data_IF_474648702499
#
_entry.id   IF_474648702499
#
_cell.length_a   1.000
_cell.length_b   1.000
_cell.length_c   1.000
_cell.angle_alpha   90.00
_cell.angle_beta   90.00
_cell.angle_gamma   90.00
#
_symmetry.space_group_name_H-M   'P 1'
#
loop_
_entity.id
_entity.type
_entity.pdbx_description
1 polymer ?
#
# COMPACT_ATOMS: atom_id res chain seq x y z
N UNK A 1 -18.20 7.07 11.73
CA UNK A 1 -16.85 5.80 12.34
C UNK A 1 -16.20 6.12 12.89
N UNK A 2 -15.17 5.38 13.77
CA UNK A 2 -13.77 5.99 14.70
C UNK A 2 -12.96 6.38 13.59
N UNK A 3 -12.36 7.24 13.44
CA UNK A 3 -10.78 7.45 13.53
C UNK A 3 -9.84 6.48 13.75
N UNK A 4 -9.16 5.30 13.28
CA UNK A 4 -8.09 4.65 13.72
C UNK A 4 -6.81 5.20 13.49
N UNK A 5 -6.40 5.81 12.34
CA UNK A 5 -5.30 6.96 12.02
C UNK A 5 -5.36 8.06 11.59
N UNK A 6 -5.07 9.09 12.14
CA UNK A 6 -5.37 10.40 11.45
C UNK A 6 -3.63 10.78 11.41
N UNK A 7 -3.56 11.95 10.81
CA UNK A 7 -2.73 13.01 10.43
C UNK A 7 -3.20 14.78 10.31
N UNK A 8 -2.07 15.53 11.08
CA UNK A 8 -2.39 16.91 10.91
C UNK A 8 -1.22 17.56 10.71
N UNK A 9 -1.51 18.70 8.96
CA UNK A 9 -0.30 19.51 8.56
C UNK A 9 0.77 18.77 8.55
N UNK A 10 0.81 17.53 8.14
CA UNK A 10 2.00 16.77 7.71
C UNK A 10 2.87 17.50 6.68
N UNK A 11 4.32 17.53 6.54
CA UNK A 11 5.00 17.63 5.44
C UNK A 11 6.60 17.38 5.95
N UNK A 12 6.91 17.38 4.99
CA UNK A 12 8.36 16.70 4.06
C UNK A 12 8.71 17.32 3.39
N UNK A 13 10.32 17.96 3.24
CA UNK A 13 11.14 18.50 2.66
C UNK A 13 12.46 17.66 2.11
N UNK A 14 12.80 17.59 0.84
CA UNK A 14 13.59 17.14 0.17
C UNK A 14 14.90 18.49 0.60
N UNK A 15 15.96 17.59 1.37
CA UNK A 15 17.33 17.78 1.24
C UNK A 15 17.89 18.28 -0.34
N UNK A 16 17.93 19.60 -0.83
CA UNK A 16 18.81 19.86 -1.94
C UNK A 16 20.19 20.06 -1.21
N UNK A 17 21.34 19.29 -1.90
CA UNK A 17 22.43 20.12 -1.66
C UNK A 17 22.99 21.47 -2.17
N UNK A 18 22.79 22.16 -0.96
CA UNK A 18 22.67 23.58 -1.57
C UNK A 18 21.47 24.06 -0.98
N UNK A 19 21.73 26.36 -1.17
CA UNK A 19 20.43 26.86 -0.79
C UNK A 19 19.07 26.36 -1.20
N UNK A 20 17.79 25.98 -0.08
CA UNK A 20 16.99 25.65 -0.24
C UNK A 20 16.58 24.55 -0.02
N UNK A 21 15.34 24.05 1.02
CA UNK A 21 14.63 22.74 1.62
C UNK A 21 13.31 22.97 0.43
N UNK A 22 12.73 22.08 -0.56
CA UNK A 22 11.64 22.56 -1.21
C UNK A 22 10.79 21.30 -0.39
N UNK A 23 9.54 21.59 -0.28
CA UNK A 23 8.48 20.98 0.11
C UNK A 23 8.68 19.41 -0.98
N UNK A 24 8.27 18.34 -0.70
CA UNK A 24 8.00 17.04 -1.52
C UNK A 24 6.26 17.31 -1.31
N UNK A 25 5.86 17.78 0.36
CA UNK A 25 4.51 18.08 0.22
C UNK A 25 4.37 18.49 1.70
N UNK A 26 3.31 19.48 1.91
CA UNK A 26 2.86 20.09 3.29
C UNK A 26 1.49 20.21 3.47
N UNK A 27 1.15 20.56 4.90
CA UNK A 27 0.12 20.47 5.12
C UNK A 27 -0.72 19.54 5.00
N UNK A 28 -0.87 18.08 4.64
CA UNK A 28 -1.39 16.99 4.63
C UNK A 28 -2.06 16.78 5.76
N UNK A 29 -3.62 17.29 5.91
CA UNK A 29 -4.76 16.50 6.89
C UNK A 29 -5.57 15.40 6.39
N UNK A 30 -5.49 14.17 7.00
CA UNK A 30 -6.66 13.56 6.66
C UNK A 30 -6.81 12.46 7.71
N UNK A 31 -7.25 11.44 7.83
CA UNK A 31 -8.05 10.55 8.79
C UNK A 31 -8.39 9.47 7.96
N UNK A 32 -7.94 8.33 8.23
CA UNK A 32 -8.68 6.67 7.93
C UNK A 32 -9.46 6.33 8.64
N UNK A 33 -10.52 6.40 8.74
CA UNK A 33 -11.84 5.44 9.90
C UNK A 33 -11.51 3.83 10.16
N UNK A 34 -11.60 3.18 10.89
CA UNK A 34 -11.68 1.91 11.34
C UNK A 34 -12.11 0.86 9.72
N UNK A 35 -11.60 -0.28 9.45
CA UNK A 35 -12.49 -0.64 8.45
C UNK A 35 -12.37 0.24 6.58
N UNK A 36 -12.16 1.33 7.43
CA UNK A 36 -11.84 2.43 5.55
C UNK A 36 -10.91 1.19 4.75
N UNK A 37 -11.57 1.80 3.80
CA UNK A 37 -10.74 2.10 2.20
C UNK A 37 -10.47 2.85 1.33
N UNK A 38 -9.18 2.80 1.66
CA UNK A 38 -9.01 4.48 0.33
C UNK A 38 -7.84 3.97 -0.45
N UNK A 39 -7.65 5.02 -1.55
CA UNK A 39 -6.87 4.74 -2.51
C UNK A 39 -6.13 6.04 -2.50
N UNK A 40 -5.16 6.04 -2.55
CA UNK A 40 -4.23 7.21 -2.83
C UNK A 40 -3.69 7.48 -3.81
N UNK A 41 -4.09 8.66 -4.83
CA UNK A 41 -3.73 8.68 -5.93
C UNK A 41 -3.18 10.05 -6.14
N UNK A 42 -2.16 10.23 -7.34
CA UNK A 42 -1.54 11.23 -7.96
C UNK A 42 -0.21 10.55 -8.67
N UNK A 43 0.47 11.79 -9.76
CA UNK A 43 1.36 11.42 -10.08
C UNK A 43 2.50 10.69 -9.51
N UNK A 44 3.06 10.46 -10.42
CA UNK A 44 5.02 9.97 -9.61
C UNK A 44 5.35 10.53 -9.25
N UNK A 45 6.60 10.91 -8.17
CA UNK A 45 7.38 11.94 -7.34
C UNK A 45 6.00 12.62 -6.44
N UNK A 46 5.04 12.46 -6.51
CA UNK A 46 4.03 13.51 -5.42
C UNK A 46 4.67 12.88 -3.85
N UNK A 47 5.31 12.11 -3.80
CA UNK A 47 5.64 11.72 -2.45
C UNK A 47 4.83 10.41 -1.83
N UNK A 48 3.72 10.01 -2.33
CA UNK A 48 2.82 9.01 -1.72
C UNK A 48 3.21 7.73 -0.95
N UNK A 49 4.21 7.01 -1.39
CA UNK A 49 5.39 6.22 -0.86
C UNK A 49 6.35 6.34 0.53
N UNK A 50 6.66 7.73 -0.07
CA UNK A 50 7.08 9.24 1.35
C UNK A 50 6.22 9.09 2.71
N UNK A 51 4.89 9.63 2.32
CA UNK A 51 3.69 9.49 2.89
C UNK A 51 3.22 8.44 3.99
N UNK A 52 3.20 7.13 2.83
CA UNK A 52 2.67 5.97 4.00
C UNK A 52 4.14 5.40 4.54
N UNK A 53 5.60 5.92 4.34
CA UNK A 53 6.41 5.36 4.82
C UNK A 53 6.31 6.07 6.49
N UNK A 54 6.25 7.55 6.62
CA UNK A 54 6.02 8.28 7.06
C UNK A 54 4.72 7.53 8.22
N UNK A 55 3.48 7.63 7.69
CA UNK A 55 2.58 6.84 8.05
C UNK A 55 3.08 5.67 9.14
N UNK A 56 3.75 4.72 8.39
CA UNK A 56 4.54 3.77 9.39
C UNK A 56 5.08 3.43 10.21
N UNK A 57 5.58 4.76 10.98
CA UNK A 57 6.69 5.56 11.65
C UNK A 57 7.83 4.53 10.84
N UNK A 58 8.10 4.62 9.36
CA UNK A 58 9.62 4.44 9.04
C UNK A 58 10.45 5.45 8.61
N UNK A 59 9.61 6.41 8.06
CA UNK A 59 10.37 7.77 7.95
C UNK A 59 9.84 8.99 9.02
N UNK A 60 10.33 9.78 9.37
CA UNK A 60 10.27 10.99 10.11
C UNK A 60 9.54 12.35 9.48
N UNK A 61 8.57 12.91 9.66
CA UNK A 61 7.64 13.79 9.00
C UNK A 61 8.82 15.00 9.51
N UNK A 62 8.68 16.24 9.02
CA UNK A 62 8.83 17.43 9.09
C UNK A 62 8.51 18.31 10.55
N UNK A 63 6.97 17.93 9.69
CA UNK A 63 6.21 19.13 10.64
C UNK A 63 5.07 18.41 10.58
N UNK A 64 3.87 18.72 11.78
CA UNK A 64 2.44 17.66 11.89
C UNK A 64 2.59 16.57 12.84
N UNK A 65 1.26 16.29 13.01
CA UNK A 65 0.97 15.16 13.92
C UNK A 65 0.38 14.48 13.54
N UNK A 66 1.00 12.77 13.51
CA UNK A 66 0.40 11.92 13.44
C UNK A 66 -0.38 10.89 15.29
N UNK A 67 -1.92 10.42 14.94
CA UNK A 67 -2.62 9.80 15.96
C UNK A 67 -2.82 8.08 15.76
N UNK A 68 -2.88 7.31 16.34
CA UNK A 68 -3.21 6.12 16.24
C UNK A 68 -4.14 6.05 17.48
N UNK A 69 -5.71 5.67 17.07
CA UNK A 69 -6.19 5.33 17.82
C UNK A 69 -6.62 6.71 19.13
N UNK A 70 -6.65 7.90 18.36
CA UNK A 70 -6.56 9.46 19.06
C UNK A 70 -5.51 9.70 19.62
N UNK A 71 -4.49 8.83 20.22
CA UNK A 71 -3.56 8.96 20.67
C UNK A 71 -2.33 9.11 19.90
N UNK A 72 -1.70 10.07 20.13
CA UNK A 72 -0.17 10.93 19.56
C UNK A 72 0.86 9.71 19.12
N UNK A 73 1.28 9.99 18.06
CA UNK A 73 2.46 9.03 17.49
C UNK A 73 3.46 9.00 18.80
N UNK A 74 4.56 10.19 19.55
CA UNK A 74 4.97 10.21 20.76
C UNK A 74 4.56 9.48 21.70
N UNK A 75 3.12 8.85 21.66
CA UNK A 75 2.60 8.25 23.18
C UNK A 75 3.23 6.80 22.98
N UNK A 76 3.40 6.45 21.47
CA UNK A 76 3.78 4.65 21.43
C UNK A 76 5.48 4.35 21.27
N UNK A 77 5.62 3.66 21.22
CA UNK A 77 6.83 2.48 21.00
C UNK A 77 7.02 2.51 19.57
N UNK A 78 8.02 2.58 18.84
CA UNK A 78 8.20 2.54 17.67
C UNK A 78 7.58 1.17 17.05
N UNK A 79 8.14 -0.07 17.60
CA UNK A 79 7.89 -1.43 17.39
C UNK A 79 6.10 -1.57 17.87
N UNK A 80 5.08 -1.07 18.93
CA UNK A 80 4.42 -0.89 18.82
C UNK A 80 3.66 -0.93 17.44
N UNK A 81 4.02 0.97 17.49
CA UNK A 81 2.95 1.06 16.50
C UNK A 81 3.17 0.35 14.97
N UNK A 82 4.10 -0.14 14.69
CA UNK A 82 4.57 -0.74 13.24
C UNK A 82 4.05 -2.47 13.47
N UNK A 83 3.53 -2.63 14.58
CA UNK A 83 2.77 -3.81 15.02
C UNK A 83 1.54 -3.42 14.04
N UNK A 84 0.42 -2.56 14.88
CA UNK A 84 -0.69 -1.77 14.37
C UNK A 84 -0.82 -1.22 12.81
N UNK A 85 0.51 -0.55 12.57
CA UNK A 85 0.10 -0.12 10.99
C UNK A 85 1.60 -0.48 10.43
N UNK A 86 1.02 -2.12 9.51
CA UNK A 86 2.16 -2.58 9.10
C UNK A 86 2.21 -2.27 7.31
N UNK A 87 3.21 -1.78 7.20
CA UNK A 87 3.81 -1.34 5.63
C UNK A 87 4.41 -2.39 4.39
N UNK A 88 3.43 -2.56 3.45
CA UNK A 88 3.45 -3.42 3.03
C UNK A 88 4.46 -2.97 1.36
N UNK A 89 5.86 -3.34 1.11
CA UNK A 89 6.54 -1.94 0.03
C UNK A 89 5.64 -2.44 -1.53
N UNK A 90 6.47 -1.64 -1.91
CA UNK A 90 6.51 -2.10 -3.58
C UNK A 90 7.49 -3.55 -4.02
N UNK A 91 8.30 -3.38 -3.84
CA UNK A 91 9.48 -4.67 -3.45
C UNK A 91 9.42 -5.22 -2.26
N UNK A 92 9.14 -6.43 -2.28
CA UNK A 92 8.90 -7.02 -1.44
C UNK A 92 10.83 -7.59 -0.63
N UNK A 93 10.95 -7.28 0.49
CA UNK A 93 12.42 -7.64 0.85
C UNK A 93 12.40 -8.92 2.01
N UNK A 94 12.70 -10.06 1.46
CA UNK A 94 12.64 -11.31 2.40
C UNK A 94 14.08 -11.72 3.19
N UNK A 95 14.17 -11.96 4.19
CA UNK A 95 15.15 -11.97 5.24
C UNK A 95 15.59 -13.52 4.70
N UNK A 96 16.79 -13.45 5.31
CA UNK A 96 17.72 -14.93 5.21
C UNK A 96 16.92 -15.98 5.61
N UNK A 97 16.86 -17.11 4.91
CA UNK A 97 16.51 -18.53 5.55
C UNK A 97 15.18 -19.04 4.65
N UNK A 98 14.45 -19.87 5.28
CA UNK A 98 13.11 -20.34 4.57
C UNK A 98 12.08 -19.59 4.59
N UNK A 99 11.12 -20.04 3.76
CA UNK A 99 9.56 -19.34 3.77
C UNK A 99 9.04 -19.32 5.34
N UNK A 100 9.20 -20.30 5.97
CA UNK A 100 8.52 -20.99 7.00
C UNK A 100 9.54 -19.27 8.10
N UNK A 101 10.46 -19.59 8.12
CA UNK A 101 11.57 -18.87 8.48
C UNK A 101 10.83 -17.07 8.18
N UNK A 102 10.85 -17.09 7.65
CA UNK A 102 10.27 -15.16 7.19
C UNK A 102 8.70 -15.25 7.58
N UNK A 103 7.78 -16.57 7.54
CA UNK A 103 6.59 -16.10 8.15
C UNK A 103 6.11 -16.31 9.64
N UNK A 104 7.36 -16.67 10.11
CA UNK A 104 7.19 -17.12 11.72
C UNK A 104 7.81 -16.09 12.54
N UNK A 105 8.57 -14.83 11.54
CA UNK A 105 9.62 -14.15 12.04
C UNK A 105 8.84 -13.11 13.00
N UNK A 106 7.16 -12.23 12.60
CA UNK A 106 6.50 -11.52 13.42
C UNK A 106 6.42 -12.29 14.44
N UNK A 107 5.68 -13.25 14.66
CA UNK A 107 5.84 -14.22 16.18
C UNK A 107 6.67 -14.29 16.91
N UNK A 108 8.21 -14.31 16.23
CA UNK A 108 9.25 -14.50 17.25
C UNK A 108 10.07 -13.01 18.08
N UNK A 109 9.44 -11.88 16.58
CA UNK A 109 9.68 -10.49 17.20
C UNK A 109 8.99 -10.09 18.15
N UNK A 110 7.61 -10.23 18.57
CA UNK A 110 7.13 -10.18 19.33
C UNK A 110 6.17 -11.64 20.47
N UNK A 111 7.44 -12.49 20.50
CA UNK A 111 7.30 -13.45 21.40
C UNK A 111 5.61 -13.86 21.29
N UNK A 112 5.29 -14.16 20.58
CA UNK A 112 3.76 -14.85 20.16
C UNK A 112 3.91 -16.08 19.48
N UNK A 113 3.02 -16.78 20.07
CA UNK A 113 2.60 -18.44 19.19
C UNK A 113 2.24 -18.48 17.30
N UNK A 114 3.68 -19.01 17.04
CA UNK A 114 2.92 -18.52 15.53
C UNK A 114 1.84 -19.60 14.88
N UNK A 115 1.13 -18.67 14.39
CA UNK A 115 -0.14 -18.72 13.68
C UNK A 115 0.09 -19.31 12.46
N UNK A 116 0.10 -20.66 12.77
CA UNK A 116 0.65 -21.76 11.47
C UNK A 116 -0.57 -22.21 10.40
N UNK A 117 -2.10 -21.99 11.32
CA UNK A 117 -3.23 -22.66 10.26
C UNK A 117 -3.46 -20.70 9.34
N UNK A 118 -3.42 -19.87 9.82
CA UNK A 118 -3.83 -18.78 9.26
C UNK A 118 -2.67 -18.06 8.01
N UNK A 119 -1.48 -18.14 8.39
CA UNK A 119 -0.71 -18.62 7.37
C UNK A 119 -0.63 -19.81 6.42
N UNK A 120 -0.82 -21.09 6.64
CA UNK A 120 -1.36 -21.80 5.52
C UNK A 120 -2.64 -20.76 4.74
N UNK A 121 -3.55 -20.96 5.26
CA UNK A 121 -4.91 -20.23 4.74
C UNK A 121 -4.58 -18.96 3.43
N UNK A 122 -3.68 -18.22 3.86
CA UNK A 122 -3.35 -16.87 3.42
C UNK A 122 -2.48 -17.58 2.05
N UNK A 123 -1.65 -18.69 2.73
CA UNK A 123 -0.78 -18.62 1.61
C UNK A 123 -1.64 -19.65 0.22
N UNK A 124 -2.52 -20.39 0.48
CA UNK A 124 -3.31 -21.18 -0.19
C UNK A 124 -4.14 -20.13 -1.26
N UNK A 125 -4.75 -18.86 -0.26
CA UNK A 125 -5.80 -17.43 -1.20
C UNK A 125 -4.83 -17.31 -2.31
N UNK A 126 -3.55 -16.87 -1.30
CA UNK A 126 -2.25 -16.29 -2.52
C UNK A 126 -1.97 -17.72 -3.73
N UNK A 127 -2.31 -18.80 -3.80
CA UNK A 127 -2.03 -19.34 -4.80
C UNK A 127 -0.41 -20.07 -4.42
N UNK A 128 -0.35 -19.80 -3.13
CA UNK A 128 1.25 -20.25 -2.66
C UNK A 128 0.98 -21.91 -1.89
N UNK A 129 -0.39 -22.28 -1.68
CA UNK A 129 -0.31 -23.40 -1.26
C UNK A 129 0.69 -24.83 -1.16
N UNK A 130 0.83 -24.93 -2.37
CA UNK A 130 1.50 -25.67 -2.72
C UNK A 130 3.34 -25.29 -2.34
N UNK A 131 3.68 -24.65 -2.10
CA UNK A 131 5.01 -23.80 -1.63
C UNK A 131 5.79 -25.31 -0.45
N UNK A 132 6.62 -25.24 -0.66
CA UNK A 132 7.61 -26.12 0.44
C UNK A 132 7.93 -25.01 1.26
N UNK A 133 7.46 -24.57 2.68
CA UNK A 133 8.04 -24.23 3.62
C UNK A 133 9.44 -24.10 3.97
N UNK A 134 9.98 -25.33 3.37
CA UNK A 134 11.81 -25.22 3.87
C UNK A 134 12.38 -24.91 2.85
N UNK A 135 11.21 -24.35 1.75
CA UNK A 135 12.35 -23.61 0.50
C UNK A 135 13.03 -22.47 1.07
N UNK A 136 14.00 -22.07 0.32
CA UNK A 136 14.68 -20.90 0.53
C UNK A 136 14.05 -19.73 0.29
N UNK A 137 13.92 -18.48 1.37
CA UNK A 137 13.19 -17.38 0.91
C UNK A 137 13.52 -16.63 -0.59
N UNK A 138 15.15 -16.62 -0.61
CA UNK A 138 16.09 -15.95 -1.73
C UNK A 138 15.63 -16.55 -3.13
N UNK A 139 15.24 -17.95 -3.01
CA UNK A 139 14.79 -18.18 -4.73
C UNK A 139 13.12 -18.14 -4.90
N UNK A 140 12.78 -17.61 -4.55
CA UNK A 140 11.36 -16.85 -4.44
C UNK A 140 11.72 -16.20 -5.86
N UNK A 141 10.62 -16.31 -6.75
CA UNK A 141 10.34 -15.36 -7.83
C UNK A 141 9.55 -13.88 -7.13
N UNK A 142 9.94 -12.68 -8.14
CA UNK A 142 9.00 -11.42 -7.67
C UNK A 142 8.02 -11.56 -7.29
N UNK A 143 7.13 -12.41 -7.69
CA UNK A 143 5.83 -12.01 -7.34
C UNK A 143 5.43 -13.43 -6.22
N UNK A 144 6.23 -14.13 -6.14
CA UNK A 144 5.90 -15.08 -4.79
C UNK A 144 6.65 -14.48 -3.79
N UNK A 145 7.46 -13.42 -3.76
CA UNK A 145 8.17 -13.13 -2.78
C UNK A 145 6.99 -11.50 -2.01
N UNK A 146 6.60 -11.01 -3.53
CA UNK A 146 5.67 -9.94 -3.02
C UNK A 146 4.53 -10.54 -2.49
N UNK A 147 3.50 -11.96 -2.62
CA UNK A 147 2.86 -12.92 -2.11
C UNK A 147 2.76 -13.17 -0.99
N UNK A 148 4.01 -13.35 -0.23
CA UNK A 148 4.68 -14.55 0.76
C UNK A 148 4.79 -12.92 2.16
N UNK A 149 5.25 -11.50 1.41
CA UNK A 149 5.48 -10.92 1.97
C UNK A 149 4.20 -9.86 2.47
N UNK A 150 2.98 -9.84 1.80
CA UNK A 150 1.55 -9.97 2.16
C UNK A 150 1.20 -10.71 3.57
N UNK A 151 1.39 -12.12 3.67
CA UNK A 151 1.11 -12.93 4.44
C UNK A 151 1.65 -12.71 5.61
N UNK A 152 2.79 -12.39 4.98
CA UNK A 152 3.89 -11.72 6.40
C UNK A 152 3.44 -10.84 7.02
N UNK A 153 2.45 -9.52 6.69
CA UNK A 153 2.05 -8.97 7.27
C UNK A 153 0.66 -8.64 7.63
N UNK A 154 -0.20 -9.59 6.85
CA UNK A 154 -0.91 -9.97 7.68
C UNK A 154 -1.55 -10.77 8.97
N UNK A 155 -0.16 -11.68 9.40
CA UNK A 155 -0.28 -12.07 10.43
C UNK A 155 0.36 -11.61 11.60
N UNK A 156 0.54 -9.93 11.32
CA UNK A 156 0.49 -8.95 12.63
C UNK A 156 -0.45 -8.62 12.71
N UNK A 157 -1.67 -8.77 12.62
CA UNK A 157 -2.99 -9.00 12.92
C UNK A 157 -3.12 -7.04 12.74
N UNK A 158 -2.75 -6.49 11.65
CA UNK A 158 -2.93 -5.06 11.73
C UNK A 158 -3.79 -4.23 11.69
N UNK A 159 -4.29 -2.89 12.58
CA UNK A 159 -5.59 -2.39 12.72
C UNK A 159 -5.34 -1.23 10.93
N UNK A 160 -4.27 -1.14 10.66
CA UNK A 160 -3.98 -0.73 9.68
C UNK A 160 -2.87 -1.03 8.64
N UNK A 161 -3.25 -1.41 7.09
CA UNK A 161 -2.73 -1.79 6.71
C UNK A 161 -2.36 -0.23 5.78
N UNK A 162 -0.98 -0.08 5.55
CA UNK A 162 -0.83 0.80 4.00
C UNK A 162 -0.06 0.12 2.79
N UNK A 163 -0.42 -0.25 1.79
CA UNK A 163 -0.35 -1.23 0.30
C UNK A 163 0.35 -0.12 -0.84
N UNK A 164 1.89 0.02 -0.31
CA UNK A 164 2.33 0.45 -1.50
C UNK A 164 2.65 -0.25 -3.06
N UNK A 165 1.73 0.06 -3.77
CA UNK A 165 1.91 -0.47 -5.37
C UNK A 165 2.23 -1.84 -5.48
N UNK A 166 1.42 -3.07 -4.33
CA UNK A 166 1.67 -4.44 -3.78
C UNK A 166 1.28 -5.09 -4.78
N UNK A 167 0.56 -4.96 -5.60
CA UNK A 167 0.25 -6.18 -7.25
C UNK A 167 0.79 -5.47 -8.18
N UNK A 168 1.61 -4.24 -8.57
CA UNK A 168 2.16 -4.22 -9.54
C UNK A 168 2.88 -4.91 -10.44
N UNK A 169 3.36 -5.43 -10.02
CA UNK A 169 4.30 -7.13 -10.35
C UNK A 169 3.71 -7.87 -10.56
N UNK A 170 2.59 -8.26 -9.75
CA UNK A 170 1.87 -9.72 -10.21
C UNK A 170 1.03 -9.93 -11.42
N UNK A 171 1.18 -11.19 -11.68
CA UNK A 171 0.22 -11.42 -13.24
C UNK A 171 -1.63 -11.29 -12.47
N UNK A 172 -2.60 -11.08 -13.69
CA UNK A 172 -3.56 -10.88 -12.74
C UNK A 172 -4.07 -11.68 -12.54
N UNK A 173 -3.74 -12.93 -12.44
CA UNK A 173 -4.91 -14.04 -11.46
C UNK A 173 -3.88 -13.69 -10.13
N UNK A 174 -2.91 -13.74 -9.95
CA UNK A 174 -2.47 -13.46 -8.69
C UNK A 174 -2.95 -12.06 -7.90
N UNK A 175 -3.32 -11.00 -8.73
CA UNK A 175 -3.59 -9.84 -8.69
C UNK A 175 -5.02 -9.52 -8.11
N UNK A 176 -5.57 -10.67 -8.67
CA UNK A 176 -7.08 -11.06 -8.23
C UNK A 176 -7.00 -11.49 -7.18
N UNK A 177 -6.25 -12.67 -6.75
CA UNK A 177 -6.26 -13.30 -5.78
C UNK A 177 -5.58 -12.39 -4.52
N UNK A 178 -4.85 -11.52 -4.50
CA UNK A 178 -4.44 -10.45 -3.72
C UNK A 178 -5.42 -9.87 -2.86
N UNK A 179 -6.45 -8.98 -3.73
CA UNK A 179 -7.55 -7.98 -3.89
C UNK A 179 -8.49 -8.34 -3.59
N UNK A 180 -8.82 -9.85 -3.55
CA UNK A 180 -9.89 -10.49 -3.00
C UNK A 180 -9.58 -11.03 -1.52
N UNK A 181 -8.13 -11.67 -1.27
CA UNK A 181 -7.65 -11.79 0.11
C UNK A 181 -8.01 -10.08 0.91
N UNK A 182 -7.38 -9.12 0.53
CA UNK A 182 -6.56 -7.74 1.07
C UNK A 182 -9.10 -7.72 1.16
N UNK A 183 -9.87 -7.63 0.62
CA UNK A 183 -10.99 -7.24 1.11
C UNK A 183 -11.55 -8.19 1.31
N UNK A 184 -11.56 -9.32 1.61
CA UNK A 184 -12.31 -10.51 2.91
C UNK A 184 -11.68 -9.98 4.35
N UNK A 185 -10.52 -10.06 4.04
CA UNK A 185 -9.28 -9.36 5.76
C UNK A 185 -9.85 -8.35 6.02
N UNK A 186 -10.54 -7.06 5.09
CA UNK A 186 -10.43 -5.72 5.41
C UNK A 186 -12.54 -6.08 6.23
N UNK A 187 -13.12 -6.88 5.66
CA UNK A 187 -14.61 -7.17 5.78
C UNK A 187 -14.32 -8.03 7.56
N UNK A 188 -13.72 -9.02 7.32
CA UNK A 188 -13.57 -9.92 8.83
C UNK A 188 -12.83 -9.42 9.95
N UNK A 189 -12.19 -8.39 9.71
CA UNK A 189 -10.85 -8.21 11.21
C UNK A 189 -11.17 -6.78 11.09
N UNK A 190 -11.67 -6.32 10.18
CA UNK A 190 -12.10 -4.25 10.24
C UNK A 190 -10.58 -4.10 9.68
N UNK A 191 -9.22 -4.45 10.02
CA UNK A 191 -8.26 -3.47 9.03
C UNK A 191 -8.47 -2.50 8.28
N UNK A 192 -8.06 -1.62 8.64
CA UNK A 192 -8.03 -0.17 7.65
C UNK A 192 -7.01 -0.41 6.84
N UNK A 193 -7.44 -0.07 5.48
CA UNK A 193 -6.35 -0.06 4.22
C UNK A 193 -6.46 1.21 3.47
N UNK A 194 -4.68 1.74 2.79
CA UNK A 194 -4.78 2.87 2.42
C UNK A 194 -3.83 2.15 1.11
N UNK A 195 -3.64 2.24 -0.06
CA UNK A 195 -4.04 1.53 -1.36
C UNK A 195 -3.17 2.94 -2.10
N UNK A 196 -1.70 2.54 -2.49
CA UNK A 196 -1.22 3.68 -3.68
C UNK A 196 -1.20 2.47 -4.84
N UNK A 197 -1.60 3.03 -5.68
CA UNK A 197 -1.69 2.38 -6.87
C UNK A 197 -1.96 3.45 -8.27
N UNK A 198 -1.27 3.02 -9.22
CA UNK A 198 -1.55 3.90 -11.17
C UNK A 198 -2.68 3.35 -11.29
N UNK A 199 -2.80 1.93 -11.29
CA UNK A 199 -3.90 1.90 -11.86
C UNK A 199 -5.22 2.26 -11.00
N UNK A 200 -6.40 2.91 -12.36
CA UNK A 200 -7.35 3.34 -11.63
C UNK A 200 -8.61 2.51 -11.88
N UNK A 201 -8.41 1.15 -12.53
CA UNK A 201 -9.81 0.43 -12.08
C UNK A 201 -9.63 -0.31 -10.72
N UNK A 202 -8.30 -0.91 -10.20
CA UNK A 202 -7.93 -1.20 -9.45
C UNK A 202 -8.38 -0.26 -7.90
N UNK A 203 -8.09 0.90 -8.04
CA UNK A 203 -8.57 2.05 -7.32
C UNK A 203 -10.55 1.85 -7.07
N UNK A 204 -10.74 1.74 -8.51
CA UNK A 204 -12.19 1.80 -8.12
C UNK A 204 -12.55 0.69 -7.29
N UNK A 205 -11.96 -0.71 -7.54
CA UNK A 205 -12.31 -1.95 -7.02
C UNK A 205 -11.91 -1.96 -5.59
N UNK A 206 -10.93 -1.43 -5.29
CA UNK A 206 -10.44 -1.83 -3.84
C UNK A 206 -10.79 -1.14 -2.87
N UNK A 207 -11.15 0.36 -3.38
CA UNK A 207 -11.50 1.51 -2.38
C UNK A 207 -12.99 1.72 -2.28
N UNK A 208 -13.10 3.05 -1.20
CA UNK A 208 -14.65 3.28 -1.27
C UNK A 208 -14.12 5.18 -1.25
N UNK A 209 -12.87 5.59 -0.86
CA UNK A 209 -12.37 6.90 -0.78
C UNK A 209 -11.54 7.04 -1.85
N UNK A 210 -11.28 8.22 -2.27
CA UNK A 210 -10.09 8.61 -2.90
C UNK A 210 -9.23 9.55 -2.26
N UNK A 211 -8.42 9.70 -1.50
CA UNK A 211 -7.12 10.81 -1.48
C UNK A 211 -6.27 11.04 -2.51
N UNK A 212 -6.63 12.46 -3.45
CA UNK A 212 -5.80 12.64 -4.34
C UNK A 212 -4.89 13.53 -4.06
N UNK A 213 -3.58 13.74 -4.26
CA UNK A 213 -2.11 14.44 -4.10
C UNK A 213 -1.83 14.86 -5.44
N UNK A 214 -1.93 16.06 -5.68
CA UNK A 214 -0.99 17.02 -6.66
C UNK A 214 -0.80 18.34 -5.71
N UNK A 215 0.79 18.88 -6.76
CA UNK A 215 0.65 20.32 -6.61
C UNK A 215 1.80 20.05 -4.79
N UNK A 216 1.51 19.06 -4.34
CA UNK A 216 2.87 18.64 -3.00
C UNK A 216 2.06 18.88 -2.16
N UNK A 217 0.82 18.43 -1.69
CA UNK A 217 -0.28 18.52 -1.19
C UNK A 217 -1.58 17.41 -1.21
N UNK A 218 -2.69 17.23 -0.54
CA UNK A 218 -3.47 16.62 -0.67
C UNK A 218 -5.26 17.60 -0.70
N UNK A 219 -5.59 17.28 -2.85
CA UNK A 219 -6.41 18.47 -3.23
C UNK A 219 -7.62 17.89 -2.99
N UNK A 220 -8.29 16.42 -2.93
CA UNK A 220 -8.86 15.99 -2.64
C UNK A 220 -9.37 14.54 -1.85
N UNK A 221 -10.72 14.74 -1.20
CA UNK A 221 -10.33 13.12 -0.17
C UNK A 221 -12.23 13.18 -0.37
N UNK A 222 -12.57 12.25 -0.88
CA UNK A 222 -13.68 12.19 -1.80
C UNK A 222 -13.93 10.82 -1.31
N UNK A 223 -15.72 10.10 -1.92
CA UNK A 223 -15.80 8.96 -2.24
C UNK A 223 -15.44 9.09 -3.76
N UNK A 224 -15.13 7.38 -4.18
CA UNK A 224 -14.51 7.18 -4.91
C UNK A 224 -15.29 6.90 -6.11
N UNK A 225 -16.33 6.83 -5.91
CA UNK A 225 -16.97 7.09 -7.43
C UNK A 225 -17.77 8.42 -7.71
N UNK A 226 -17.35 9.52 -6.75
CA UNK A 226 -17.54 10.83 -7.29
C UNK A 226 -16.40 11.67 -7.20
N UNK A 227 -14.98 11.11 -6.97
CA UNK A 227 -13.53 11.33 -7.58
C UNK A 227 -13.80 10.87 -9.24
N UNK A 228 -13.99 10.20 -9.50
CA UNK A 228 -14.12 9.34 -10.71
C UNK A 228 -14.97 10.03 -11.40
N UNK A 229 -15.99 9.87 -11.33
CA UNK A 229 -17.22 10.90 -12.08
C UNK A 229 -16.97 12.03 -12.09
N UNK A 230 -16.72 13.28 -11.58
CA UNK A 230 -16.64 14.58 -11.51
C UNK A 230 -15.81 15.20 -9.99
N UNK A 231 -14.03 15.03 -10.14
CA UNK A 231 -13.25 16.01 -9.69
C UNK A 231 -13.43 17.40 -9.50
N UNK A 232 -13.83 17.75 -7.97
CA UNK A 232 -13.19 18.80 -7.56
C UNK A 232 -12.30 19.87 -8.38
N UNK A 233 -11.21 19.07 -8.32
CA UNK A 233 -10.04 19.95 -8.64
C UNK A 233 -9.80 20.19 -10.02
N UNK A 234 -9.13 21.00 -10.80
CA UNK A 234 -8.61 21.03 -12.28
C UNK A 234 -7.73 19.66 -12.00
N UNK A 235 -6.44 19.76 -11.33
CA UNK A 235 -5.57 18.82 -11.41
C UNK A 235 -6.39 17.55 -10.98
N UNK A 236 -7.43 17.15 -10.48
CA UNK A 236 -8.06 15.92 -10.52
C UNK A 236 -8.61 15.40 -12.14
N UNK A 237 -9.43 16.72 -12.06
CA UNK A 237 -10.28 16.31 -13.64
C UNK A 237 -9.05 15.96 -14.66
N UNK A 238 -7.79 16.63 -14.88
CA UNK A 238 -6.89 16.35 -15.61
C UNK A 238 -6.66 14.86 -15.69
N UNK A 239 -6.12 14.66 -14.30
CA UNK A 239 -5.47 13.13 -13.92
C UNK A 239 -6.81 11.93 -14.15
N UNK A 240 -7.91 12.51 -13.61
CA UNK A 240 -9.16 11.67 -14.16
C UNK A 240 -9.20 11.05 -16.24
N UNK A 241 -8.93 12.09 -16.45
CA UNK A 241 -8.98 12.63 -18.16
C UNK A 241 -8.29 11.67 -18.50
N UNK A 242 -7.09 12.05 -18.11
CA UNK A 242 -5.45 11.26 -19.02
C UNK A 242 -5.90 10.03 -19.19
N UNK A 243 -6.73 9.40 -18.03
CA UNK A 243 -6.25 7.55 -18.48
C UNK A 243 -7.79 6.61 -18.27
N UNK A 244 -8.88 8.32 -19.33
CA UNK A 244 -9.79 7.55 -20.01
C UNK A 244 -9.36 7.27 -21.34
N UNK A 245 -8.22 8.01 -21.63
CA UNK A 245 -7.41 8.45 -23.46
C UNK A 245 -6.13 7.32 -23.56
N UNK A 246 -6.26 6.15 -22.68
CA UNK A 246 -5.11 5.42 -23.31
C UNK A 246 -6.07 4.27 -24.22
N UNK A 247 -5.27 4.24 -25.21
CA UNK A 247 -5.66 3.15 -26.25
C UNK A 247 -5.65 2.10 -25.54
N UNK A 248 -6.57 0.75 -25.87
CA UNK A 248 -6.24 -0.29 -26.04
C UNK A 248 -4.81 -0.89 -26.73
N UNK A 249 -3.98 -1.16 -26.12
CA UNK A 249 -2.59 -1.97 -26.34
C UNK A 249 -3.02 -3.17 -27.15
N UNK A 250 -2.95 -2.29 -28.69
CA UNK A 250 -3.40 -3.03 -30.00
C UNK A 250 -1.89 -3.33 -29.81
N UNK A 251 -2.10 -4.87 -30.32
CA UNK A 251 -0.67 -5.86 -31.00
C UNK A 251 -0.06 -5.03 -32.03
N UNK A 252 0.55 -4.02 -32.80
CA UNK A 252 0.48 -3.93 -34.00
C UNK A 252 1.53 -5.61 -34.09
N UNK A 253 1.12 -6.12 -34.99
CA UNK A 253 1.49 -7.29 -35.90
C UNK A 253 2.89 -6.47 -36.70
N UNK A 254 4.12 -6.34 -35.98
CA UNK A 254 5.05 -5.93 -37.11
C UNK A 254 5.57 -7.13 -38.14
N UNK A 255 4.87 -6.92 -39.10
CA UNK A 255 5.48 -7.66 -40.65
C UNK A 255 6.31 -7.53 -40.29
N UNK A 256 7.35 -8.85 -40.54
CA UNK A 256 8.84 -9.42 -41.27
C UNK A 256 9.06 -9.18 -42.06
N UNK A 257 9.62 -8.42 -42.80
CA UNK A 257 10.19 -8.33 -43.79
C UNK A 257 11.05 -9.59 -44.50
N UNK A 258 10.75 -10.22 -45.36
CA UNK A 258 11.43 -11.52 -46.26
C UNK A 258 12.29 -10.61 -46.85
N UNK A 259 13.64 -10.93 -46.30
CA UNK A 259 14.41 -10.63 -47.10
C UNK A 259 15.05 -12.40 -48.02
N UNK A 260 14.76 -11.95 -49.46
CA UNK A 260 15.90 -12.68 -50.42
C UNK A 260 17.13 -12.28 -51.26
#
# INVERSE_FOLDING_TARGET
>A
MASVLSMEKLAKYRQRGGEGSAALFSGISAELEEGGRVALLGASGQGKSTLLRILAWLDAADEGELRLGGKPASAWKPQEWRTKVAYVAQQAVMLPGTVEDNLSTVSRLHRRPFDRPLAARCMEELGLGGMAWSKPAGELSGGEKQRLALVRSLLLRPDVLLLDEVTASLDPHSRTAAERLLREWNEREGTAQLWVTHDLEQARSVSRRVWFMAEGTLLENRETQAFFHAPDTEPGRRFAAALTVAPPSGKEEAECPTWR
#
